data_IF_934060541065
#
_entry.id   IF_934060541065
#
_cell.length_a   1.000
_cell.length_b   1.000
_cell.length_c   1.000
_cell.angle_alpha   90.00
_cell.angle_beta   90.00
_cell.angle_gamma   90.00
#
_symmetry.space_group_name_H-M   'P 1'
#
loop_
_entity.id
_entity.type
_entity.pdbx_description
1 polymer ?
#
# COMPACT_ATOMS: atom_id res chain seq x y z
N UNK A 1 10.72 -23.23 -9.17
CA UNK A 1 9.88 -24.04 -7.93
C UNK A 1 9.81 -23.60 -6.97
N UNK A 2 7.88 -23.34 -6.84
CA UNK A 2 7.15 -22.94 -6.03
C UNK A 2 7.63 -23.15 -4.34
N UNK A 3 7.59 -21.95 -3.68
CA UNK A 3 7.78 -21.82 -2.06
C UNK A 3 6.51 -21.96 -1.53
N UNK A 4 6.34 -23.60 -1.45
CA UNK A 4 4.85 -23.65 -0.32
C UNK A 4 4.64 -23.04 1.11
N UNK A 5 5.86 -23.28 2.04
CA UNK A 5 5.96 -22.52 2.70
C UNK A 5 5.55 -20.83 2.44
N UNK A 6 6.09 -20.16 1.86
CA UNK A 6 5.66 -18.80 1.31
C UNK A 6 4.35 -18.90 1.12
N UNK A 7 3.31 -19.68 0.02
CA UNK A 7 1.91 -19.82 -0.28
C UNK A 7 1.06 -19.74 0.68
N UNK A 8 1.60 -20.83 1.84
CA UNK A 8 1.10 -20.81 3.21
C UNK A 8 1.43 -19.90 4.31
N UNK A 9 2.58 -18.92 3.67
CA UNK A 9 3.18 -17.72 4.71
C UNK A 9 3.15 -18.34 6.11
N UNK A 10 4.01 -19.29 6.26
CA UNK A 10 4.84 -19.48 7.54
C UNK A 10 6.07 -20.08 6.84
N UNK A 11 7.06 -19.89 8.40
CA UNK A 11 8.70 -20.08 7.95
C UNK A 11 8.36 -21.26 7.62
N UNK A 12 10.05 -22.13 6.91
CA UNK A 12 10.29 -22.82 6.67
C UNK A 12 9.92 -24.39 8.01
N UNK A 13 10.45 -23.74 9.23
CA UNK A 13 10.93 -24.28 10.79
C UNK A 13 9.40 -24.60 11.37
N UNK A 14 8.04 -24.20 10.81
CA UNK A 14 6.78 -24.00 10.98
C UNK A 14 6.68 -25.46 11.22
N UNK A 15 5.81 -25.96 12.69
CA UNK A 15 5.39 -26.80 13.22
C UNK A 15 4.18 -27.33 12.68
N UNK A 16 3.64 -28.21 12.37
CA UNK A 16 2.43 -29.35 11.35
C UNK A 16 1.39 -27.93 12.37
N UNK A 17 1.03 -27.71 13.87
CA UNK A 17 -0.02 -27.15 13.81
C UNK A 17 0.17 -25.71 13.47
N UNK A 18 0.93 -24.81 13.25
CA UNK A 18 0.66 -23.50 12.13
C UNK A 18 0.58 -23.71 10.69
N UNK A 19 1.18 -25.06 10.08
CA UNK A 19 0.49 -25.16 9.07
C UNK A 19 -0.76 -25.44 8.58
N UNK A 20 -1.14 -26.34 9.96
CA UNK A 20 -2.66 -26.56 9.73
C UNK A 20 -3.68 -25.40 10.02
N UNK A 21 -3.06 -24.51 11.06
CA UNK A 21 -3.92 -23.11 11.36
C UNK A 21 -3.80 -21.94 10.37
N UNK A 22 -2.90 -22.09 9.56
CA UNK A 22 -2.28 -20.57 8.31
C UNK A 22 -3.42 -21.67 7.46
N UNK A 23 -3.25 -22.88 6.58
CA UNK A 23 -4.44 -23.33 5.91
C UNK A 23 -5.47 -23.14 6.16
N UNK A 24 -5.87 -23.16 7.01
CA UNK A 24 -7.35 -23.10 7.49
C UNK A 24 -7.72 -21.65 7.34
N UNK A 25 -7.25 -21.02 8.11
CA UNK A 25 -7.27 -19.55 7.96
C UNK A 25 -7.22 -18.60 6.62
N UNK A 26 -6.29 -19.32 5.93
CA UNK A 26 -6.67 -18.80 4.30
C UNK A 26 -7.24 -19.33 3.66
N UNK A 27 -8.15 -20.63 3.89
CA UNK A 27 -9.00 -21.08 2.81
C UNK A 27 -10.00 -20.20 3.09
N UNK A 28 -10.61 -19.62 4.77
CA UNK A 28 -11.55 -19.16 5.02
C UNK A 28 -11.48 -17.45 4.44
N UNK A 29 -10.56 -17.69 4.61
CA UNK A 29 -10.02 -16.17 3.76
C UNK A 29 -10.19 -15.84 2.45
N UNK A 30 -10.41 -17.23 1.58
CA UNK A 30 -10.03 -17.16 -0.05
C UNK A 30 -11.35 -17.85 -0.21
N UNK A 31 -12.35 -18.53 0.38
CA UNK A 31 -13.66 -19.01 0.60
C UNK A 31 -14.08 -18.44 -0.80
N UNK A 32 -14.81 -18.88 -1.89
CA UNK A 32 -15.35 -18.33 -3.31
C UNK A 32 -16.71 -17.91 -2.40
N UNK A 33 -17.35 -18.70 -1.34
CA UNK A 33 -18.59 -18.53 -0.96
C UNK A 33 -18.95 -17.08 0.01
N UNK A 34 -17.64 -16.61 0.11
CA UNK A 34 -17.62 -15.26 0.78
C UNK A 34 -16.86 -14.12 0.01
N UNK A 35 -17.36 -14.61 -1.21
CA UNK A 35 -16.69 -13.70 -2.06
C UNK A 35 -17.97 -13.11 -2.76
N UNK A 36 -19.34 -13.46 -2.60
CA UNK A 36 -20.55 -13.18 -3.52
C UNK A 36 -20.89 -11.79 -3.27
N UNK A 37 -21.32 -11.42 -4.89
CA UNK A 37 -21.12 -9.74 -5.02
C UNK A 37 -20.09 -9.07 -5.60
N UNK A 38 -18.62 -9.66 -6.06
CA UNK A 38 -17.65 -9.52 -5.77
C UNK A 38 -17.15 -9.93 -7.57
N UNK A 39 -16.51 -8.92 -8.63
CA UNK A 39 -16.23 -9.26 -9.96
C UNK A 39 -16.09 -10.25 -10.36
N UNK A 40 -15.92 -11.21 -11.48
CA UNK A 40 -15.54 -12.31 -11.65
C UNK A 40 -14.35 -12.67 -12.01
N UNK A 41 -13.71 -11.42 -12.26
CA UNK A 41 -11.87 -11.78 -12.32
C UNK A 41 -11.37 -11.92 -10.57
N UNK A 42 -12.24 -11.22 -9.91
CA UNK A 42 -11.34 -11.34 -8.17
C UNK A 42 -12.07 -12.85 -7.61
N UNK A 43 -13.41 -13.41 -8.09
CA UNK A 43 -13.64 -14.47 -7.70
C UNK A 43 -12.65 -15.71 -8.75
N UNK A 44 -12.43 -15.46 -9.73
CA UNK A 44 -11.35 -16.23 -10.20
C UNK A 44 -10.04 -15.97 -10.02
N UNK A 45 -9.21 -15.04 -9.33
CA UNK A 45 -8.28 -14.67 -8.52
C UNK A 45 -7.88 -15.47 -6.95
N UNK A 46 -9.28 -15.63 -6.37
CA UNK A 46 -9.30 -16.46 -4.71
C UNK A 46 -9.71 -17.99 -5.72
N UNK A 47 -9.94 -18.09 -6.57
CA UNK A 47 -10.39 -19.51 -7.22
C UNK A 47 -8.84 -20.07 -7.32
N UNK A 48 -8.18 -19.39 -8.34
CA UNK A 48 -6.61 -19.36 -7.93
C UNK A 48 -5.89 -19.55 -6.87
N UNK A 49 -6.04 -18.99 -5.91
CA UNK A 49 -5.72 -18.26 -4.72
C UNK A 49 -5.97 -19.73 -4.05
N UNK A 50 -7.21 -20.33 -3.66
CA UNK A 50 -7.58 -21.31 -3.03
C UNK A 50 -7.08 -22.29 -3.74
N UNK A 51 -7.19 -22.84 -5.38
CA UNK A 51 -5.68 -24.26 -5.52
C UNK A 51 -4.66 -24.16 -5.17
N UNK A 52 -3.61 -23.00 -5.04
CA UNK A 52 -2.72 -23.05 -4.78
C UNK A 52 -2.43 -23.58 -3.36
N UNK A 53 -3.38 -22.78 -2.06
CA UNK A 53 -3.68 -23.32 -0.71
C UNK A 53 -3.59 -24.46 -0.13
N UNK A 54 -3.94 -25.08 -1.46
CA UNK A 54 -4.90 -26.37 -1.70
C UNK A 54 -3.38 -27.42 -1.81
N UNK A 55 -2.63 -26.85 -2.85
CA UNK A 55 -1.70 -27.92 -3.81
C UNK A 55 -0.07 -27.62 -2.50
N UNK A 56 -0.35 -26.01 -1.51
CA UNK A 56 0.88 -26.40 -0.88
C UNK A 56 0.67 -26.88 0.16
N UNK A 57 -0.78 -26.98 1.10
CA UNK A 57 -0.73 -27.64 1.97
C UNK A 57 -0.73 -29.20 1.54
N UNK A 58 -0.95 -30.08 0.50
CA UNK A 58 -0.96 -31.16 0.35
C UNK A 58 0.94 -31.70 0.13
N UNK A 59 1.75 -30.78 -0.08
CA UNK A 59 3.10 -30.75 -0.12
C UNK A 59 3.51 -30.67 1.38
N UNK A 60 3.34 -29.67 2.10
CA UNK A 60 4.30 -29.06 3.58
C UNK A 60 3.53 -29.72 4.68
N UNK A 61 1.89 -29.70 4.79
CA UNK A 61 1.10 -30.74 5.47
C UNK A 61 1.07 -31.97 5.37
N UNK A 62 1.36 -32.89 4.59
CA UNK A 62 1.93 -34.48 4.34
C UNK A 62 3.43 -34.52 5.55
N UNK A 63 3.38 -35.23 6.43
CA UNK A 63 4.92 -34.96 6.53
C UNK A 63 6.21 -36.13 5.99
N UNK A 64 5.60 -36.95 4.81
CA UNK A 64 6.38 -37.91 3.93
C UNK A 64 6.73 -36.48 2.93
N UNK A 65 5.51 -36.26 2.19
CA UNK A 65 5.43 -35.54 1.41
C UNK A 65 6.45 -34.13 1.61
N UNK A 66 6.63 -33.72 2.71
CA UNK A 66 7.43 -32.39 3.59
C UNK A 66 8.64 -32.56 3.76
N UNK A 67 9.16 -33.64 4.26
CA UNK A 67 10.39 -34.37 3.80
C UNK A 67 10.92 -34.77 2.57
N UNK A 68 10.25 -35.01 1.51
CA UNK A 68 10.66 -34.71 0.05
C UNK A 68 10.93 -34.20 -0.11
N UNK A 69 10.08 -32.83 0.01
CA UNK A 69 10.39 -31.28 -0.69
C UNK A 69 11.50 -30.63 -0.17
N UNK A 70 11.62 -30.85 1.43
CA UNK A 70 12.80 -30.28 2.11
C UNK A 70 14.29 -30.63 2.15
N UNK A 71 13.74 -32.27 1.35
CA UNK A 71 15.14 -32.90 1.12
C UNK A 71 15.59 -32.46 -0.65
N UNK A 72 14.66 -31.74 -0.99
CA UNK A 72 14.93 -31.53 -2.67
C UNK A 72 14.69 -32.42 -3.79
N UNK A 73 13.44 -33.46 -3.45
CA UNK A 73 13.41 -34.43 -4.04
C UNK A 73 11.88 -34.04 -4.63
N UNK A 74 12.21 -33.81 -6.50
CA UNK A 74 11.65 -32.76 -6.93
C UNK A 74 10.45 -34.02 -7.87
N UNK A 75 11.16 -35.19 -7.77
CA UNK A 75 10.43 -36.00 -8.62
C UNK A 75 9.33 -36.87 -7.69
N UNK A 76 9.20 -36.23 -6.46
CA UNK A 76 8.01 -37.06 -5.56
C UNK A 76 6.56 -36.17 -5.67
N UNK A 77 7.32 -34.35 -5.88
CA UNK A 77 6.29 -33.22 -5.89
C UNK A 77 5.90 -33.07 -7.32
N UNK A 78 6.47 -33.16 -8.28
CA UNK A 78 6.14 -33.12 -9.77
C UNK A 78 5.09 -34.41 -10.05
N UNK A 79 5.08 -35.77 -9.70
CA UNK A 79 4.03 -36.63 -9.49
C UNK A 79 2.65 -36.39 -8.88
N UNK A 80 3.02 -35.91 -7.35
CA UNK A 80 1.94 -35.30 -6.92
C UNK A 80 0.91 -34.08 -7.35
N UNK A 81 1.73 -33.54 -7.91
CA UNK A 81 1.40 -32.08 -8.41
C UNK A 81 1.73 -31.95 -9.93
N UNK A 82 1.37 -32.55 -10.93
CA UNK A 82 2.06 -32.53 -12.76
C UNK A 82 1.37 -31.24 -13.09
N UNK A 83 0.59 -30.18 -12.05
CA UNK A 83 0.61 -29.04 -12.88
C UNK A 83 0.30 -27.99 -11.47
N UNK A 84 1.55 -27.91 -11.04
CA UNK A 84 1.48 -26.71 -9.85
C UNK A 84 1.17 -25.41 -10.89
N UNK A 85 0.07 -24.98 -9.96
CA UNK A 85 -0.27 -23.29 -10.20
C UNK A 85 0.86 -22.10 -9.59
N UNK A 86 1.91 -21.67 -10.55
CA UNK A 86 2.17 -20.88 -10.07
C UNK A 86 1.91 -19.25 -9.02
N UNK A 87 1.90 -19.25 -7.52
CA UNK A 87 1.03 -18.43 -6.82
C UNK A 87 1.58 -16.92 -7.12
N UNK A 88 0.81 -16.06 -7.27
CA UNK A 88 1.17 -14.51 -7.07
C UNK A 88 1.47 -14.26 -5.54
N UNK A 89 2.38 -14.56 -4.42
CA UNK A 89 2.48 -14.60 -3.74
C UNK A 89 2.29 -13.41 -2.89
N UNK A 90 0.93 -13.43 -1.82
CA UNK A 90 -0.02 -12.36 -1.54
C UNK A 90 0.86 -12.39 -0.06
N UNK A 91 1.66 -10.75 -0.19
CA UNK A 91 2.32 -10.60 1.08
C UNK A 91 1.43 -9.02 1.94
N UNK A 92 0.01 -9.21 1.84
CA UNK A 92 -0.75 -8.48 2.78
C UNK A 92 -1.04 -9.33 4.16
N UNK A 93 -1.02 -8.69 5.38
CA UNK A 93 -0.71 -9.24 6.59
C UNK A 93 -1.89 -9.68 6.95
N UNK A 94 -1.63 -10.89 7.45
CA UNK A 94 -2.98 -12.02 7.86
C UNK A 94 -3.54 -11.42 8.70
N UNK A 95 -5.12 -11.81 8.57
CA UNK A 95 -5.94 -11.67 9.68
C UNK A 95 -5.41 -12.25 11.08
N UNK A 96 -5.33 -11.71 12.07
CA UNK A 96 -4.78 -12.25 13.39
C UNK A 96 -4.94 -13.48 13.65
N UNK A 97 -3.89 -13.98 13.66
CA UNK A 97 -4.00 -15.77 14.12
C UNK A 97 -3.68 -15.77 15.43
N UNK A 98 -4.18 -14.90 16.41
CA UNK A 98 -4.09 -15.39 17.68
C UNK A 98 -3.08 -15.40 18.66
N UNK A 99 -1.91 -15.47 18.23
CA UNK A 99 -1.01 -16.34 18.94
C UNK A 99 -0.58 -17.86 18.36
N UNK A 100 -1.25 -18.34 17.52
CA UNK A 100 -1.41 -19.87 16.97
C UNK A 100 -0.45 -20.17 16.18
N UNK A 101 -0.02 -19.10 15.57
CA UNK A 101 0.95 -19.44 14.36
C UNK A 101 2.57 -19.30 15.11
N UNK A 102 2.98 -19.17 15.75
CA UNK A 102 4.28 -18.99 16.54
C UNK A 102 4.56 -20.20 17.62
N UNK A 103 5.66 -20.94 17.53
CA UNK A 103 5.67 -21.86 18.68
C UNK A 103 5.63 -20.69 19.97
N UNK A 104 5.07 -21.18 21.14
CA UNK A 104 5.35 -20.12 22.46
C UNK A 104 6.21 -19.61 23.01
N UNK A 105 7.33 -20.49 22.16
CA UNK A 105 8.89 -20.01 22.66
C UNK A 105 9.29 -19.44 21.58
N UNK A 106 8.97 -18.59 20.78
CA UNK A 106 8.90 -17.53 19.34
C UNK A 106 9.52 -16.55 20.24
N UNK A 107 10.94 -15.97 20.57
CA UNK A 107 11.22 -14.86 21.17
C UNK A 107 10.96 -13.58 19.56
N UNK A 108 10.06 -12.88 19.88
CA UNK A 108 9.71 -11.34 19.06
C UNK A 108 10.82 -10.72 18.99
N UNK A 109 11.91 -10.45 19.66
CA UNK A 109 12.88 -9.56 20.30
C UNK A 109 13.99 -9.72 19.10
N UNK A 110 14.32 -8.59 18.78
CA UNK A 110 15.12 -8.53 18.27
C UNK A 110 16.80 -9.00 18.74
N UNK A 111 17.57 -10.31 18.48
CA UNK A 111 19.00 -10.66 19.22
C UNK A 111 19.92 -9.31 19.24
N UNK A 112 19.78 -8.61 19.82
CA UNK A 112 20.94 -7.47 19.86
C UNK A 112 21.88 -7.97 20.50
N UNK A 113 22.98 -8.24 19.55
CA UNK A 113 24.42 -8.37 19.72
C UNK A 113 25.19 -7.35 20.57
N UNK A 114 24.96 -7.61 21.68
CA UNK A 114 25.48 -6.03 23.05
C UNK A 114 25.03 -5.97 24.12
N UNK A 115 26.13 -7.09 24.77
CA UNK A 115 26.56 -7.17 26.01
C UNK A 115 25.88 -5.77 26.87
N UNK A 116 25.42 -5.47 27.94
CA UNK A 116 25.47 -4.69 29.29
C UNK A 116 24.54 -5.55 29.55
N UNK A 117 25.09 -5.14 31.41
CA UNK A 117 24.66 -5.89 32.59
C UNK A 117 23.01 -4.64 33.21
N UNK A 118 22.80 -5.78 33.88
CA UNK A 118 21.37 -5.75 35.31
C UNK A 118 21.63 -4.27 35.94
N UNK A 119 20.94 -3.68 36.73
CA UNK A 119 20.55 -2.85 37.33
C UNK A 119 19.22 -2.40 37.69
N UNK A 120 17.96 -3.08 38.17
CA UNK A 120 16.72 -2.91 38.77
C UNK A 120 16.88 -1.28 39.22
N UNK A 121 15.20 -0.85 38.78
CA UNK A 121 14.12 -0.73 40.12
C UNK A 121 12.92 -0.31 39.35
N UNK A 122 11.61 -1.14 40.33
CA UNK A 122 10.75 -0.90 40.57
C UNK A 122 10.19 0.50 40.72
N UNK A 123 9.61 1.09 40.52
CA UNK A 123 8.58 2.59 40.65
C UNK A 123 7.31 2.63 39.78
N UNK A 124 6.47 2.58 41.00
CA UNK A 124 4.72 2.42 41.01
C UNK A 124 3.96 3.81 39.91
N UNK A 125 2.72 3.04 39.55
CA UNK A 125 1.67 4.21 38.65
C UNK A 125 1.60 4.96 39.56
N UNK A 126 1.16 6.63 39.37
CA UNK A 126 0.43 7.97 39.88
C UNK A 126 -0.25 8.43 38.38
N UNK A 127 -1.48 8.52 38.37
CA UNK A 127 -2.95 9.25 37.25
C UNK A 127 -1.52 10.66 37.27
N UNK A 128 -1.82 11.13 36.18
CA UNK A 128 -2.19 12.58 35.41
C UNK A 128 -2.98 13.25 34.54
N UNK A 129 -4.10 13.28 34.54
CA UNK A 129 -5.63 13.48 33.29
C UNK A 129 -5.01 14.92 32.76
N UNK A 130 -5.13 15.06 31.56
CA UNK A 130 -5.81 16.47 31.04
C UNK A 130 -5.11 16.35 29.32
N UNK A 131 -6.36 16.09 28.94
CA UNK A 131 -7.00 16.40 27.87
C UNK A 131 -6.15 17.98 27.50
N UNK A 132 -5.70 18.78 26.30
CA UNK A 132 -6.22 18.79 25.01
C UNK A 132 -5.77 18.07 23.77
N UNK A 133 -6.39 18.00 22.89
CA UNK A 133 -6.93 19.21 21.40
C UNK A 133 -5.49 20.10 20.77
N UNK A 134 -5.60 19.44 19.27
CA UNK A 134 -5.69 20.40 18.15
C UNK A 134 -4.25 21.24 18.35
N UNK A 135 -3.86 21.40 16.72
CA UNK A 135 -2.91 23.11 16.28
C UNK A 135 -1.58 22.16 16.07
N UNK A 136 -1.22 21.25 14.88
CA UNK A 136 0.34 21.64 14.47
C UNK A 136 0.53 22.63 13.10
N UNK A 137 0.26 23.31 13.60
CA UNK A 137 0.80 24.46 12.33
C UNK A 137 1.64 25.54 12.66
N UNK A 138 2.90 25.30 12.14
CA UNK A 138 4.33 26.51 12.09
C UNK A 138 4.09 27.36 13.24
N UNK A 139 5.74 27.43 12.97
CA UNK A 139 6.54 28.01 13.28
C UNK A 139 8.06 28.01 13.53
N UNK A 140 9.28 28.44 13.07
CA UNK A 140 10.42 28.88 13.16
C UNK A 140 10.60 30.02 13.91
N UNK A 141 11.17 30.13 14.89
CA UNK A 141 11.92 31.60 15.16
C UNK A 141 13.76 30.87 15.63
N UNK A 142 14.80 31.21 14.66
CA UNK A 142 15.96 31.64 15.16
C UNK A 142 15.50 32.53 16.37
N UNK A 143 16.51 32.79 17.39
CA UNK A 143 17.45 33.69 18.26
C UNK A 143 18.75 33.20 19.05
N UNK A 144 19.64 33.75 18.85
CA UNK A 144 20.53 33.63 19.50
C UNK A 144 20.96 33.48 20.86
N UNK A 145 21.92 33.03 21.35
CA UNK A 145 22.58 33.21 22.99
C UNK A 145 22.74 31.83 23.35
N UNK A 146 23.88 31.11 23.02
CA UNK A 146 24.46 29.89 23.91
C UNK A 146 24.08 29.64 25.18
N UNK A 147 23.74 28.48 25.66
CA UNK A 147 23.81 27.63 26.67
C UNK A 147 23.53 26.28 26.19
N UNK A 148 24.54 25.05 26.22
CA UNK A 148 25.03 23.23 25.96
C UNK A 148 24.34 23.14 27.50
N UNK A 149 22.80 22.44 27.04
CA UNK A 149 22.08 21.60 27.80
C UNK A 149 21.90 20.28 27.00
N UNK A 150 22.64 18.61 27.96
CA UNK A 150 22.62 17.95 27.32
C UNK A 150 21.50 17.32 27.03
N UNK A 151 21.56 16.69 26.00
CA UNK A 151 20.60 15.80 25.45
C UNK A 151 19.97 14.96 26.59
N UNK A 152 19.00 15.31 26.84
CA UNK A 152 18.04 14.49 27.50
C UNK A 152 17.42 13.53 26.89
N UNK A 153 17.28 12.24 27.00
CA UNK A 153 16.35 11.06 25.68
C UNK A 153 15.40 11.56 25.47
N UNK A 154 14.77 12.53 25.57
CA UNK A 154 13.11 12.61 24.73
C UNK A 154 13.32 11.69 23.51
N UNK A 155 12.86 10.52 23.71
CA UNK A 155 11.29 9.37 23.19
C UNK A 155 10.50 10.22 23.07
N UNK A 156 10.28 11.18 21.77
CA UNK A 156 9.20 11.33 21.77
C UNK A 156 8.20 10.22 21.42
N UNK A 157 6.89 9.85 21.99
CA UNK A 157 6.58 8.99 21.82
C UNK A 157 5.80 8.32 20.30
N UNK A 158 6.28 7.33 19.68
CA UNK A 158 6.30 6.88 18.51
C UNK A 158 4.40 6.44 18.47
N UNK A 159 4.03 7.65 18.20
CA UNK A 159 2.59 7.38 18.04
C UNK A 159 2.47 7.35 16.10
N UNK A 160 2.85 6.06 16.00
CA UNK A 160 3.35 5.45 15.29
C UNK A 160 2.78 5.86 14.01
N UNK A 161 4.25 5.79 12.63
CA UNK A 161 3.39 6.44 11.25
C UNK A 161 2.73 4.91 10.72
N UNK A 162 2.73 3.34 11.25
CA UNK A 162 2.03 2.46 10.89
C UNK A 162 -0.11 2.97 11.59
N UNK A 163 0.10 3.78 12.18
CA UNK A 163 -1.69 3.74 12.14
C UNK A 163 -1.71 5.26 10.93
N UNK A 164 -1.00 5.95 10.80
CA UNK A 164 -1.65 6.82 9.15
C UNK A 164 -1.61 6.11 8.04
N UNK A 165 -0.72 4.92 7.81
CA UNK A 165 -1.08 4.28 6.98
C UNK A 165 -2.27 2.97 6.48
N UNK A 166 -2.36 2.02 7.75
CA UNK A 166 -3.41 1.93 8.18
C UNK A 166 -4.97 2.67 8.27
N UNK A 167 -5.14 3.55 8.25
CA UNK A 167 -6.51 4.31 8.33
C UNK A 167 -7.29 4.26 6.76
N UNK A 168 -6.61 3.82 5.90
CA UNK A 168 -7.39 3.69 5.00
C UNK A 168 -7.94 2.14 4.27
N UNK A 169 -7.26 1.00 4.70
CA UNK A 169 -7.81 -0.12 5.04
C UNK A 169 -9.58 -0.44 5.40
N UNK A 170 -10.45 0.25 6.20
CA UNK A 170 -11.45 0.21 6.43
C UNK A 170 -12.69 0.91 5.62
N UNK A 171 -11.91 2.24 5.18
CA UNK A 171 -12.46 3.03 4.46
C UNK A 171 -12.93 2.46 3.14
N UNK A 172 -11.48 1.18 2.67
CA UNK A 172 -11.41 0.91 0.96
C UNK A 172 -12.28 -0.13 1.43
N UNK A 173 -12.64 -1.06 2.29
CA UNK A 173 -13.67 -2.12 2.54
C UNK A 173 -15.08 -1.45 2.15
N UNK A 174 -15.47 -0.20 3.43
CA UNK A 174 -16.52 0.38 3.10
C UNK A 174 -16.97 0.92 1.36
N UNK A 175 -16.14 1.91 0.94
CA UNK A 175 -16.49 2.00 -0.37
C UNK A 175 -16.33 1.22 -1.48
N UNK A 176 -15.99 -0.19 -1.17
CA UNK A 176 -15.98 -1.41 -2.37
C UNK A 176 -17.57 -2.04 -1.92
N UNK A 177 -17.64 -2.14 -0.67
CA UNK A 177 -19.44 -2.31 -0.35
C UNK A 177 -20.23 -1.72 -1.10
N UNK A 178 -19.89 -0.54 -0.89
CA UNK A 178 -21.06 0.69 -1.78
C UNK A 178 -21.42 0.57 -3.30
N UNK A 179 -19.83 -0.24 -3.82
CA UNK A 179 -19.83 -0.33 -5.31
C UNK A 179 -20.49 -1.38 -5.39
N UNK A 180 -20.56 -2.60 -4.46
CA UNK A 180 -21.62 -3.94 -4.79
C UNK A 180 -23.02 -3.54 -4.76
N UNK A 181 -23.19 -2.43 -3.58
CA UNK A 181 -24.59 -2.30 -2.81
C UNK A 181 -25.00 -1.79 -4.23
N UNK A 182 -24.45 -0.81 -4.87
CA UNK A 182 -25.02 0.26 -5.99
C UNK A 182 -24.23 0.14 -6.81
N UNK A 183 -23.99 -1.23 -7.82
CA UNK A 183 -23.32 -1.26 -9.40
C UNK A 183 -23.14 0.27 -10.08
N UNK A 184 -24.15 0.37 -9.97
CA UNK A 184 -24.04 1.50 -11.17
C UNK A 184 -23.80 3.01 -10.52
N UNK A 185 -23.82 3.45 -9.36
CA UNK A 185 -23.61 4.81 -8.77
C UNK A 185 -22.01 4.77 -9.01
N UNK A 186 -22.00 5.85 -9.85
CA UNK A 186 -20.71 6.56 -10.43
C UNK A 186 -19.91 7.15 -9.05
N UNK A 187 -20.78 7.76 -8.11
CA UNK A 187 -19.75 8.48 -6.71
C UNK A 187 -19.46 7.24 -6.11
N UNK A 188 -19.79 6.00 -5.96
CA UNK A 188 -19.50 5.17 -4.76
C UNK A 188 -18.15 4.24 -5.87
N UNK A 189 -18.28 4.07 -7.36
CA UNK A 189 -16.80 4.00 -7.86
C UNK A 189 -15.86 5.00 -7.96
N UNK A 190 -16.16 6.62 -8.08
CA UNK A 190 -15.25 7.53 -7.74
C UNK A 190 -14.39 7.51 -6.35
N UNK A 191 -15.44 7.32 -5.21
CA UNK A 191 -14.79 7.22 -3.93
C UNK A 191 -13.78 5.92 -3.54
N UNK A 192 -14.48 4.89 -4.14
CA UNK A 192 -13.54 3.23 -4.00
C UNK A 192 -12.24 3.63 -5.08
N UNK A 193 -11.94 4.48 -6.08
CA UNK A 193 -10.94 4.54 -6.69
C UNK A 193 -10.22 5.70 -5.51
N UNK A 194 -10.69 6.61 -5.28
CA UNK A 194 -10.19 7.66 -3.97
C UNK A 194 -9.39 6.90 -2.94
N UNK A 195 -9.84 6.13 -2.50
CA UNK A 195 -9.70 5.31 -1.01
C UNK A 195 -8.18 4.58 -1.63
N UNK A 196 -8.29 3.67 -2.46
CA UNK A 196 -7.57 3.62 -3.15
C UNK A 196 -6.12 3.97 -3.67
N UNK A 197 -6.47 5.14 -4.34
CA UNK A 197 -5.46 6.30 -4.61
C UNK A 197 -4.74 6.48 -3.52
N UNK A 198 -5.22 6.86 -2.89
CA UNK A 198 -4.53 7.80 -1.47
C UNK A 198 -3.70 7.25 -0.74
N UNK A 199 -4.24 6.07 -0.36
CA UNK A 199 -4.04 4.99 0.36
C UNK A 199 -2.16 4.71 -0.11
N UNK A 200 -2.07 4.53 -1.47
CA UNK A 200 -0.67 4.47 -2.13
C UNK A 200 -0.13 5.91 -2.25
N UNK A 201 -0.81 6.79 -2.58
CA UNK A 201 0.29 8.13 -2.96
C UNK A 201 0.80 8.51 -1.35
N UNK A 202 -0.37 8.35 -0.20
CA UNK A 202 0.62 8.42 1.29
C UNK A 202 1.96 7.92 1.35
N UNK A 203 1.82 6.81 0.71
CA UNK A 203 2.83 5.74 1.17
C UNK A 203 4.07 6.09 0.15
N UNK A 204 3.92 6.52 -0.98
CA UNK A 204 4.82 7.16 -1.84
C UNK A 204 5.57 8.28 -1.26
N UNK A 205 4.80 9.17 -0.74
CA UNK A 205 5.42 10.46 -0.24
C UNK A 205 6.24 10.46 0.82
N UNK A 206 6.02 9.35 1.57
CA UNK A 206 6.34 9.30 3.29
C UNK A 206 7.19 8.44 2.83
N UNK A 207 7.20 7.47 2.43
CA UNK A 207 7.94 6.20 2.29
C UNK A 207 8.06 5.44 0.73
N UNK A 208 8.95 5.67 0.03
CA UNK A 208 8.49 5.55 -1.41
C UNK A 208 9.49 3.92 -1.82
N UNK A 209 10.35 3.93 -0.99
CA UNK A 209 11.16 2.70 -1.08
C UNK A 209 10.86 1.70 0.13
N UNK A 210 9.84 1.72 0.59
CA UNK A 210 9.89 0.50 1.60
C UNK A 210 8.89 -0.62 1.13
N UNK A 211 8.97 -1.54 1.49
CA UNK A 211 8.24 -3.08 1.33
C UNK A 211 6.97 -2.60 0.97
N UNK A 212 6.48 -1.10 2.38
CA UNK A 212 4.84 -1.62 2.11
C UNK A 212 4.32 -0.61 0.86
N UNK A 213 5.34 0.41 0.58
CA UNK A 213 5.00 0.91 -1.12
C UNK A 213 4.85 -0.36 -1.88
N UNK A 214 5.87 -0.68 -2.06
CA UNK A 214 6.16 -2.02 -3.47
C UNK A 214 4.34 -2.98 -3.24
N UNK A 215 3.94 -3.25 -1.54
CA UNK A 215 2.84 -4.04 -1.97
C UNK A 215 1.86 -3.30 -2.36
N UNK A 216 1.93 -1.71 -1.68
CA UNK A 216 0.43 -0.92 -2.37
C UNK A 216 0.28 -0.72 -4.06
N UNK A 217 1.73 -0.56 -4.90
CA UNK A 217 1.46 -0.01 -5.68
C UNK A 217 0.30 -0.86 -6.70
N UNK A 218 -0.29 -2.28 -6.88
CA UNK A 218 -1.04 -2.25 -7.14
C UNK A 218 -2.71 -1.81 -7.35
N UNK A 219 -2.65 -1.21 -5.69
CA UNK A 219 -3.52 -0.15 -5.74
C UNK A 219 -3.76 1.28 -6.92
N UNK A 220 -3.26 1.33 -7.43
CA UNK A 220 -3.13 2.68 -8.36
C UNK A 220 -4.13 1.84 -9.82
N UNK A 221 -3.76 0.62 -10.09
CA UNK A 221 -4.60 -0.42 -10.92
C UNK A 221 -5.79 -0.45 -10.44
N UNK A 222 -5.82 -0.73 -9.19
CA UNK A 222 -7.70 -0.87 -8.96
C UNK A 222 -8.29 0.49 -8.93
N UNK A 223 -7.42 1.67 -8.38
CA UNK A 223 -8.36 2.81 -8.41
C UNK A 223 -8.26 3.39 -10.18
N UNK A 224 -7.51 2.83 -11.04
CA UNK A 224 -7.66 2.94 -12.30
C UNK A 224 -8.78 2.33 -12.66
N UNK A 225 -9.27 1.09 -12.41
CA UNK A 225 -10.25 0.09 -12.78
C UNK A 225 -11.65 0.72 -12.38
N UNK A 226 -11.63 1.41 -11.22
CA UNK A 226 -12.49 1.70 -10.29
C UNK A 226 -13.05 3.54 -11.20
N UNK A 227 -12.30 4.17 -11.91
CA UNK A 227 -12.42 5.36 -12.23
C UNK A 227 -12.99 5.30 -13.68
N UNK A 228 -12.21 3.88 -14.45
CA UNK A 228 -12.71 3.61 -15.71
C UNK A 228 -14.42 2.78 -15.54
N UNK A 229 -14.57 2.19 -14.51
CA UNK A 229 -15.87 1.94 -14.35
C UNK A 229 -16.84 3.07 -14.15
N UNK A 230 -16.52 3.99 -13.36
CA UNK A 230 -17.27 5.18 -13.15
C UNK A 230 -17.31 6.43 -14.28
N UNK A 231 -16.21 6.57 -15.26
CA UNK A 231 -16.14 6.60 -17.23
C UNK A 231 -17.61 6.07 -17.41
N UNK A 232 -17.38 4.59 -17.60
CA UNK A 232 -18.57 3.88 -17.99
C UNK A 232 -19.92 4.41 -18.21
N UNK A 233 -20.10 4.90 -17.04
CA UNK A 233 -21.25 5.31 -16.57
C UNK A 233 -21.42 6.96 -16.86
N UNK A 234 -20.54 7.68 -16.83
CA UNK A 234 -20.30 9.13 -16.97
C UNK A 234 -19.10 9.21 -17.81
N UNK A 235 -19.06 9.55 -19.25
CA UNK A 235 -18.09 9.21 -19.90
C UNK A 235 -17.26 11.02 -20.42
N UNK A 236 -17.94 11.66 -19.55
CA UNK A 236 -18.07 13.37 -19.67
C UNK A 236 -17.07 13.71 -18.68
N UNK A 237 -17.39 12.75 -17.72
CA UNK A 237 -16.46 13.12 -16.39
C UNK A 237 -14.75 12.93 -16.45
N UNK A 238 -14.24 14.62 -17.13
CA UNK A 238 -12.97 15.16 -17.18
C UNK A 238 -12.15 15.06 -16.18
N UNK A 239 -12.75 15.41 -14.88
CA UNK A 239 -12.12 15.01 -13.32
C UNK A 239 -11.69 13.71 -13.09
N UNK A 240 -12.67 12.58 -13.49
CA UNK A 240 -12.45 11.37 -13.07
C UNK A 240 -11.66 10.93 -14.38
N UNK A 241 -11.63 11.31 -15.64
CA UNK A 241 -10.65 10.71 -16.63
C UNK A 241 -9.49 11.42 -16.39
N UNK A 242 -9.27 12.07 -15.35
CA UNK A 242 -7.66 12.81 -15.21
C UNK A 242 -7.16 11.59 -13.78
N UNK A 243 -7.91 11.64 -13.07
CA UNK A 243 -7.46 10.82 -12.11
C UNK A 243 -6.98 9.38 -12.56
N UNK A 244 -7.85 8.72 -13.29
CA UNK A 244 -7.44 7.62 -14.34
C UNK A 244 -6.73 7.48 -14.92
N UNK A 245 -6.04 8.79 -15.50
CA UNK A 245 -4.64 9.01 -16.14
C UNK A 245 -3.65 8.91 -15.07
N UNK A 246 -3.94 9.82 -13.87
CA UNK A 246 -2.55 9.66 -12.46
C UNK A 246 -2.48 8.48 -12.21
N UNK A 247 -3.56 7.64 -12.39
CA UNK A 247 -3.33 6.65 -11.67
C UNK A 247 -2.81 5.19 -12.87
N UNK A 248 -2.63 5.41 -13.93
CA UNK A 248 -2.25 4.66 -14.72
C UNK A 248 -0.77 4.78 -14.89
N UNK A 249 -0.35 6.35 -14.94
CA UNK A 249 0.64 6.59 -14.49
C UNK A 249 1.81 6.44 -13.83
N UNK A 250 1.77 6.56 -12.49
CA UNK A 250 1.93 6.21 -11.51
C UNK A 250 2.01 4.50 -11.08
N UNK A 251 1.13 4.07 -11.08
CA UNK A 251 0.71 1.95 -11.49
C UNK A 251 2.09 1.77 -12.29
N UNK A 252 2.39 2.89 -13.72
CA UNK A 252 3.19 2.39 -14.89
C UNK A 252 4.93 2.53 -14.11
N UNK A 253 4.97 3.78 -13.71
CA UNK A 253 6.05 4.03 -13.29
C UNK A 253 6.75 3.14 -11.87
N UNK A 254 5.59 2.72 -11.00
CA UNK A 254 6.42 1.81 -9.84
C UNK A 254 6.23 0.40 -10.77
N UNK A 255 5.89 0.10 -11.53
CA UNK A 255 5.94 -0.98 -12.55
C UNK A 255 7.16 -1.07 -13.31
N UNK A 256 7.72 -0.17 -13.69
CA UNK A 256 8.28 0.04 -14.98
C UNK A 256 8.10 -0.50 -16.21
N UNK A 257 6.55 -0.21 -16.83
CA UNK A 257 5.43 -0.29 -17.75
C UNK A 257 5.66 1.19 -17.92
N UNK A 258 6.33 1.34 -19.53
CA UNK A 258 6.37 2.86 -19.46
C UNK A 258 5.62 3.36 -20.85
N UNK A 259 4.96 1.73 -21.46
CA UNK A 259 3.46 2.12 -22.00
C UNK A 259 1.81 2.61 -21.23
N UNK A 260 2.07 2.14 -20.34
CA UNK A 260 0.68 2.41 -19.32
C UNK A 260 1.13 3.74 -18.59
N UNK A 261 2.45 4.26 -18.33
CA UNK A 261 2.89 5.13 -17.46
C UNK A 261 2.59 6.81 -19.09
N UNK A 262 3.30 6.33 -19.88
CA UNK A 262 2.83 7.26 -20.55
C UNK A 262 1.48 7.70 -21.89
N UNK A 263 0.80 6.06 -21.63
CA UNK A 263 -0.98 6.32 -21.91
C UNK A 263 -1.46 7.31 -20.35
N UNK A 264 -1.28 7.35 -19.34
CA UNK A 264 -1.78 7.86 -18.15
C UNK A 264 -1.63 9.06 -18.27
N UNK A 265 0.00 9.91 -18.59
CA UNK A 265 0.49 11.07 -18.85
C UNK A 265 -0.35 11.84 -19.72
N UNK A 266 -0.09 11.22 -21.01
CA UNK A 266 -1.38 11.65 -22.48
C UNK A 266 -2.84 11.64 -21.79
N UNK A 267 -3.47 11.15 -21.34
CA UNK A 267 -4.64 10.96 -20.95
C UNK A 267 -4.85 12.19 -20.21
N UNK A 268 -4.21 12.64 -18.94
CA UNK A 268 -4.10 13.88 -17.91
C UNK A 268 -4.35 14.79 -19.08
N UNK A 269 -3.03 15.06 -20.01
CA UNK A 269 -2.68 16.43 -20.96
C UNK A 269 -4.01 16.39 -22.07
N UNK A 270 -4.89 15.66 -22.25
CA UNK A 270 -5.80 15.95 -23.06
C UNK A 270 -7.12 16.45 -22.52
N UNK A 271 -7.30 16.28 -21.18
CA UNK A 271 -8.73 16.71 -20.41
C UNK A 271 -8.33 17.72 -19.96
N UNK A 272 -6.66 17.85 -19.67
CA UNK A 272 -6.45 19.05 -18.77
C UNK A 272 -7.40 20.58 -18.95
N UNK A 273 -7.10 20.95 -20.52
CA UNK A 273 -7.78 22.70 -20.77
C UNK A 273 -9.22 21.94 -20.07
N UNK A 274 -9.95 21.12 -20.25
CA UNK A 274 -11.14 21.73 -19.45
C UNK A 274 -11.87 20.78 -18.01
N UNK A 275 -10.88 20.83 -17.42
CA UNK A 275 -11.07 20.85 -15.51
C UNK A 275 -11.46 21.87 -15.17
N UNK A 276 -12.55 22.28 -14.29
CA UNK A 276 -12.41 23.20 -13.30
C UNK A 276 -11.13 23.68 -12.35
N UNK A 277 -11.41 24.73 -12.88
CA UNK A 277 -10.34 25.45 -11.95
C UNK A 277 -10.40 25.28 -10.30
N UNK A 278 -11.19 25.12 -10.07
CA UNK A 278 -10.99 24.10 -8.56
C UNK A 278 -10.30 22.95 -8.58
N UNK A 279 -10.30 21.85 -9.17
CA UNK A 279 -9.62 20.97 -9.20
C UNK A 279 -7.93 20.61 -10.12
N UNK A 280 -8.22 21.75 -10.79
CA UNK A 280 -6.63 22.42 -11.53
C UNK A 280 -5.41 21.86 -11.16
N UNK A 281 -5.39 22.52 -9.50
CA UNK A 281 -3.77 22.56 -8.79
C UNK A 281 -3.52 20.82 -8.40
N UNK A 282 -4.75 19.87 -7.89
CA UNK A 282 -4.36 18.47 -7.78
C UNK A 282 -4.60 17.81 -9.01
N UNK A 283 -4.93 18.25 -10.01
CA UNK A 283 -4.58 17.47 -11.11
C UNK A 283 -3.40 18.21 -12.07
N UNK A 284 -2.99 19.16 -12.08
CA UNK A 284 -1.50 19.93 -12.02
C UNK A 284 0.05 19.12 -11.53
N UNK A 285 -0.56 19.11 -10.04
CA UNK A 285 0.40 18.25 -9.29
C UNK A 285 0.95 16.92 -9.51
N UNK A 286 -0.55 16.03 -10.16
CA UNK A 286 -0.10 14.70 -10.30
C UNK A 286 0.53 14.36 -11.61
N UNK A 287 -0.08 15.96 -12.47
CA UNK A 287 0.59 15.41 -13.97
C UNK A 287 2.35 15.89 -13.88
N UNK A 288 3.14 17.16 -12.80
CA UNK A 288 3.76 17.13 -12.77
C UNK A 288 4.55 15.89 -12.08
N UNK A 289 4.46 15.14 -11.45
CA UNK A 289 4.96 14.08 -10.96
C UNK A 289 5.02 13.00 -11.70
N UNK A 290 3.98 12.65 -12.27
CA UNK A 290 4.04 11.65 -14.32
C UNK A 290 4.51 12.49 -14.54
N UNK A 291 5.50 13.83 -14.91
CA UNK A 291 6.32 14.68 -16.00
C UNK A 291 7.79 13.96 -15.20
N UNK A 292 8.01 14.47 -13.97
CA UNK A 292 8.86 14.23 -13.23
C UNK A 292 9.85 12.49 -13.14
N UNK A 293 9.12 11.42 -13.39
CA UNK A 293 8.95 10.06 -13.21
C UNK A 293 8.86 9.80 -14.56
N UNK A 294 8.34 10.13 -15.54
CA UNK A 294 8.69 9.51 -16.86
C UNK A 294 9.87 9.47 -17.33
N UNK A 295 9.87 8.78 -18.23
CA UNK A 295 11.39 7.98 -19.26
C UNK A 295 10.62 8.46 -20.82
N UNK A 296 11.84 8.71 -21.31
CA UNK A 296 12.43 10.05 -20.83
C UNK A 296 11.91 10.82 -19.71
N UNK A 297 12.75 11.26 -19.00
CA UNK A 297 12.29 12.45 -17.65
C UNK A 297 12.40 13.41 -18.06
N UNK A 298 11.19 14.17 -18.24
CA UNK A 298 10.56 15.23 -18.77
C UNK A 298 10.40 16.74 -17.69
N UNK A 299 12.16 16.69 -16.89
CA UNK A 299 12.18 17.85 -15.88
C UNK A 299 11.42 18.68 -15.83
N UNK A 300 12.13 19.74 -17.27
CA UNK A 300 11.95 21.05 -17.40
C UNK A 300 10.21 21.60 -17.66
N UNK A 301 9.15 20.57 -18.28
CA UNK A 301 8.05 20.38 -17.98
C UNK A 301 6.92 20.47 -16.72
N UNK A 302 7.67 19.00 -16.05
CA UNK A 302 7.35 18.98 -14.67
C UNK A 302 7.47 20.58 -13.60
N UNK A 303 8.59 21.20 -14.05
CA UNK A 303 8.71 22.11 -12.89
C UNK A 303 8.24 23.32 -13.74
N UNK A 304 7.82 23.65 -15.03
CA UNK A 304 6.55 24.21 -15.38
C UNK A 304 5.42 24.11 -15.35
N UNK A 305 4.74 22.86 -15.16
CA UNK A 305 3.77 22.65 -14.44
C UNK A 305 3.35 22.66 -13.18
N UNK A 306 4.40 22.56 -12.38
CA UNK A 306 4.24 23.29 -11.04
C UNK A 306 4.42 24.99 -10.66
N UNK A 307 5.26 25.12 -11.64
CA UNK A 307 5.18 26.97 -11.49
C UNK A 307 3.49 26.87 -11.62
N UNK A 308 3.00 26.90 -12.81
CA UNK A 308 1.29 27.09 -12.99
C UNK A 308 0.48 26.82 -11.68
N UNK A 309 0.38 25.87 -10.88
CA UNK A 309 0.32 26.12 -9.15
C UNK A 309 0.21 26.94 -8.33
N UNK A 310 1.40 27.71 -8.68
CA UNK A 310 2.13 28.67 -7.74
C UNK A 310 1.05 30.05 -7.98
N UNK A 311 0.78 29.85 -9.45
CA UNK A 311 0.35 31.31 -9.90
C UNK A 311 -1.48 31.25 -9.99
N UNK A 312 -1.88 29.99 -9.63
CA UNK A 312 -3.41 29.41 -9.34
C UNK A 312 -3.99 29.61 -7.99
N UNK A 313 -3.40 29.11 -6.92
CA UNK A 313 -3.59 29.45 -5.82
C UNK A 313 -3.06 30.30 -5.20
N UNK A 314 -3.45 30.91 -4.32
CA UNK A 314 -2.87 31.45 -2.42
C UNK A 314 -1.27 30.64 -2.58
N UNK A 315 -0.18 31.63 -2.14
CA UNK A 315 1.06 31.53 -1.83
C UNK A 315 1.01 30.41 -0.83
N UNK A 316 0.43 30.68 0.13
CA UNK A 316 0.43 29.72 1.59
C UNK A 316 -0.71 28.41 1.69
N UNK A 317 -1.74 28.42 0.04
CA UNK A 317 -2.34 26.89 0.13
C UNK A 317 -1.24 25.99 0.27
N UNK A 318 -1.77 24.52 0.43
CA UNK A 318 -0.87 23.59 0.48
C UNK A 318 -0.23 22.84 -1.23
N UNK A 319 -0.90 23.24 -2.45
CA UNK A 319 -0.49 23.22 -3.19
C UNK A 319 0.51 23.84 -3.48
N UNK A 320 0.38 25.49 -3.70
CA UNK A 320 1.02 25.88 -4.10
C UNK A 320 2.74 25.62 -2.69
N UNK A 321 2.44 25.53 -1.37
CA UNK A 321 3.75 25.60 -1.19
C UNK A 321 4.45 23.66 -1.47
N UNK A 322 3.70 22.66 -1.87
CA UNK A 322 3.74 21.76 -2.27
C UNK A 322 4.86 21.68 -3.62
N UNK A 323 4.03 22.33 -4.46
CA UNK A 323 4.54 22.53 -6.12
C UNK A 323 6.19 23.33 -5.86
N UNK A 324 6.18 24.20 -4.88
CA UNK A 324 7.84 25.06 -4.20
C UNK A 324 8.80 24.34 -4.01
N UNK A 325 8.12 23.60 -3.36
CA UNK A 325 9.38 22.43 -2.96
C UNK A 325 9.73 21.53 -3.80
N UNK A 326 8.78 21.33 -4.55
CA UNK A 326 9.22 19.84 -5.95
C UNK A 326 9.96 21.21 -7.03
N UNK A 327 9.67 22.00 -7.16
CA UNK A 327 10.38 22.89 -8.32
C UNK A 327 12.04 23.22 -7.32
N UNK A 328 11.91 23.19 -6.32
CA UNK A 328 13.19 23.35 -5.49
C UNK A 328 14.18 21.87 -5.78
N UNK A 329 13.55 21.33 -5.14
CA UNK A 329 14.40 19.38 -5.12
C UNK A 329 14.52 19.70 -6.93
N UNK A 330 13.72 19.45 -7.78
CA UNK A 330 14.34 19.07 -9.40
C UNK A 330 15.95 20.22 -9.78
N UNK A 331 15.51 21.50 -9.17
CA UNK A 331 16.54 22.02 -10.08
C UNK A 331 17.81 22.52 -9.16
N UNK A 332 17.92 21.44 -8.15
CA UNK A 332 19.20 20.90 -7.64
C UNK A 332 20.18 19.86 -8.20
#
# INVERSE_FOLDING_TARGET
MVDFYAVLQVPRDADQASIDAAYQRLRVAYDPSRLQGVSDELRDLASERGTALDQAYAIVGDPTMRAAYDAGITDVVERALPVAVEPSYDYRPLPAAGRQERPSEFDATPIRKGRMTAGERQISLVLAIALPLAIVLLTFIITDGGKRVAEGNDVQPVVREAAVTDQFEQPIIDARAATVANATSIEAWVEYGNQLYNSVQIVREQQPGSPLYQSRIVRWQLAADAYAKALSFDPSNVVVEADLGASRCFYGNGTNNQGESTAGLQQIRKVLPQIPDSEQPRVLLNLGFCLAESTPRQTEEAIATWQKITTLVASDSPFAIQATQLIALLKK
#
